data_IF_298204100126
#
_entry.id   IF_298204100126
#
_cell.length_a   1.000
_cell.length_b   1.000
_cell.length_c   1.000
_cell.angle_alpha   90.00
_cell.angle_beta   90.00
_cell.angle_gamma   90.00
#
_symmetry.space_group_name_H-M   'P 1'
#
loop_
_entity.id
_entity.type
_entity.pdbx_description
1 polymer ?
#
# COMPACT_ATOMS: atom_id res chain seq x y z
N UNK A 1 -20.66 26.94 -7.58
CA UNK A 1 -20.18 25.10 -7.00
C UNK A 1 -20.61 24.85 -8.84
N UNK A 2 -19.28 24.23 -8.95
CA UNK A 2 -19.58 23.40 -10.23
C UNK A 2 -20.17 22.25 -10.42
N UNK A 3 -21.18 21.64 -11.03
CA UNK A 3 -21.86 20.75 -10.92
C UNK A 3 -21.49 19.28 -11.65
N UNK A 4 -20.93 18.59 -11.15
CA UNK A 4 -20.45 17.08 -11.83
C UNK A 4 -21.66 16.31 -12.21
N UNK A 5 -22.35 15.83 -13.41
CA UNK A 5 -23.59 15.10 -13.52
C UNK A 5 -22.81 13.68 -14.11
N UNK A 6 -21.16 13.46 -14.58
CA UNK A 6 -20.99 12.41 -15.08
C UNK A 6 -19.17 12.07 -14.83
N UNK A 7 -18.93 11.58 -14.58
CA UNK A 7 -17.42 11.35 -13.94
C UNK A 7 -16.89 9.82 -14.56
N UNK A 8 -15.74 9.70 -15.20
CA UNK A 8 -15.01 8.87 -15.49
C UNK A 8 -13.36 8.65 -14.44
N UNK A 9 -13.71 7.41 -14.16
CA UNK A 9 -12.62 6.67 -12.86
C UNK A 9 -11.62 5.96 -13.90
N UNK A 10 -10.32 6.04 -14.27
CA UNK A 10 -9.42 5.27 -14.72
C UNK A 10 -9.11 4.99 -13.42
N UNK A 11 -8.66 3.53 -14.02
CA UNK A 11 -8.19 2.32 -12.85
C UNK A 11 -9.18 1.93 -11.50
N UNK A 12 -9.62 0.46 -11.67
CA UNK A 12 -10.65 0.25 -10.94
C UNK A 12 -10.07 -0.35 -9.75
N UNK A 13 -8.87 -0.38 -9.01
CA UNK A 13 -8.03 -1.10 -8.08
C UNK A 13 -8.52 -0.78 -6.63
N UNK A 14 -7.72 -1.34 -5.86
CA UNK A 14 -8.19 -0.76 -4.38
C UNK A 14 -8.58 0.38 -4.28
N UNK A 15 -8.16 1.37 -4.72
CA UNK A 15 -8.72 3.03 -4.63
C UNK A 15 -9.92 3.45 -5.77
N UNK A 16 -9.48 3.48 -7.01
CA UNK A 16 -10.60 3.72 -7.68
C UNK A 16 -11.91 2.92 -7.81
N UNK A 17 -12.11 1.87 -7.50
CA UNK A 17 -13.81 1.04 -7.41
C UNK A 17 -13.98 1.72 -6.23
N UNK A 18 -13.48 1.68 -5.06
CA UNK A 18 -14.77 2.38 -3.87
C UNK A 18 -14.68 3.53 -4.48
N UNK A 19 -13.64 4.65 -4.64
CA UNK A 19 -14.13 6.02 -5.22
C UNK A 19 -15.14 6.20 -6.41
N UNK A 20 -14.94 4.92 -6.95
CA UNK A 20 -16.58 5.27 -8.23
C UNK A 20 -17.60 4.82 -7.67
N UNK A 21 -18.21 3.26 -7.03
CA UNK A 21 -18.70 3.08 -6.13
C UNK A 21 -18.99 4.14 -5.10
N UNK A 22 -18.21 5.13 -4.42
CA UNK A 22 -18.96 5.64 -3.43
C UNK A 22 -19.56 7.24 -4.11
N UNK A 23 -19.08 7.74 -5.10
CA UNK A 23 -19.85 8.78 -6.39
C UNK A 23 -21.03 8.44 -7.05
N UNK A 24 -21.05 7.39 -7.13
CA UNK A 24 -22.15 6.80 -8.14
C UNK A 24 -23.26 6.29 -6.75
N UNK A 25 -23.11 6.31 -5.45
CA UNK A 25 -23.62 6.27 -4.25
C UNK A 25 -24.63 7.41 -4.17
N UNK A 26 -23.76 8.81 -4.19
CA UNK A 26 -24.40 9.92 -4.21
C UNK A 26 -24.92 11.05 -5.17
N UNK A 27 -25.13 9.75 -6.24
CA UNK A 27 -26.40 10.63 -7.07
C UNK A 27 -24.88 10.18 -8.45
N UNK A 28 -24.11 10.70 -8.47
CA UNK A 28 -23.41 11.45 -9.27
C UNK A 28 -23.01 9.76 -10.78
N UNK A 29 -23.43 9.88 -11.59
CA UNK A 29 -23.24 9.01 -12.82
C UNK A 29 -21.48 9.12 -12.75
N UNK A 30 -21.41 7.49 -12.82
CA UNK A 30 -20.40 7.00 -13.17
C UNK A 30 -19.48 6.21 -14.01
N UNK A 31 -18.68 6.31 -14.99
CA UNK A 31 -18.46 5.45 -15.79
C UNK A 31 -16.93 4.64 -15.56
N UNK A 32 -16.59 3.92 -14.78
CA UNK A 32 -15.34 3.22 -14.55
C UNK A 32 -14.48 2.97 -15.84
N UNK A 33 -13.29 3.02 -15.75
CA UNK A 33 -12.25 2.62 -17.24
C UNK A 33 -11.19 1.78 -16.29
N UNK A 34 -11.48 0.43 -17.00
CA UNK A 34 -9.81 -0.38 -17.04
C UNK A 34 -9.37 -1.20 -17.60
N UNK A 35 -8.04 -1.69 -17.71
CA UNK A 35 -7.64 -2.36 -18.55
C UNK A 35 -7.91 -3.77 -18.77
N UNK A 36 -8.15 -4.31 -17.56
CA UNK A 36 -8.16 -5.72 -17.33
C UNK A 36 -10.45 -5.71 -17.31
N UNK A 37 -9.96 -6.45 -18.98
CA UNK A 37 -11.90 -7.14 -19.03
C UNK A 37 -12.54 -7.61 -18.11
N UNK A 38 -11.61 -8.55 -17.07
CA UNK A 38 -12.27 -9.32 -16.74
C UNK A 38 -13.07 -8.65 -15.16
N UNK A 39 -12.23 -7.71 -14.98
CA UNK A 39 -12.41 -6.37 -14.02
C UNK A 39 -13.81 -6.02 -14.53
N UNK A 40 -13.73 -5.25 -15.19
CA UNK A 40 -15.06 -4.53 -16.32
C UNK A 40 -16.09 -5.75 -16.06
N UNK A 41 -16.23 -6.81 -16.53
CA UNK A 41 -17.06 -8.07 -16.83
C UNK A 41 -17.74 -8.09 -15.50
N UNK A 42 -16.52 -8.02 -14.47
CA UNK A 42 -17.63 -8.50 -12.84
C UNK A 42 -17.70 -7.42 -12.61
N UNK A 43 -17.46 -6.11 -12.69
CA UNK A 43 -18.30 -4.86 -11.85
C UNK A 43 -19.42 -4.63 -12.64
N UNK A 44 -19.20 -4.77 -13.95
CA UNK A 44 -20.57 -5.08 -14.76
C UNK A 44 -22.30 -5.39 -14.47
N UNK A 45 -21.36 -7.27 -13.80
CA UNK A 45 -22.51 -7.64 -12.90
C UNK A 45 -22.36 -7.52 -11.67
N UNK A 46 -22.29 -6.33 -11.40
CA UNK A 46 -22.39 -5.74 -9.97
C UNK A 46 -21.61 -7.48 -8.85
N UNK A 47 -20.24 -7.66 -9.28
CA UNK A 47 -19.48 -8.05 -8.68
C UNK A 47 -18.03 -7.69 -8.34
N UNK A 48 -17.27 -7.68 -7.63
CA UNK A 48 -16.04 -7.19 -7.22
C UNK A 48 -14.89 -8.03 -7.40
N UNK A 49 -13.77 -7.46 -7.65
CA UNK A 49 -12.60 -8.18 -7.88
C UNK A 49 -11.40 -8.18 -6.81
N UNK A 50 -11.56 -7.16 -6.01
CA UNK A 50 -10.80 -6.68 -4.68
C UNK A 50 -11.99 -7.28 -3.21
N UNK A 51 -10.65 -6.84 -2.64
CA UNK A 51 -11.99 -8.14 -1.05
C UNK A 51 -11.40 -6.60 -0.06
N UNK A 52 -12.84 -5.96 0.00
CA UNK A 52 -12.98 -4.41 0.81
C UNK A 52 -14.55 -4.66 1.43
N UNK A 53 -14.54 -4.99 2.78
CA UNK A 53 -16.43 -4.82 3.24
C UNK A 53 -16.53 -3.82 2.97
N UNK A 54 -18.40 -4.30 2.59
CA UNK A 54 -19.25 -3.77 2.16
C UNK A 54 -19.31 -3.56 0.70
N UNK A 55 -18.44 -3.30 0.16
CA UNK A 55 -17.52 -2.61 -1.59
C UNK A 55 -19.01 -3.54 -2.38
N UNK A 56 -19.01 -5.16 -2.14
CA UNK A 56 -19.45 -5.73 -2.87
C UNK A 56 -21.13 -5.57 -3.00
N UNK A 57 -21.72 -5.20 -1.86
CA UNK A 57 -23.02 -4.55 -1.64
C UNK A 57 -23.66 -3.70 -2.28
N UNK A 58 -22.38 -2.02 -1.88
CA UNK A 58 -22.37 -1.20 -2.60
C UNK A 58 -22.59 -1.30 -4.24
N UNK A 59 -21.35 -1.61 -5.37
CA UNK A 59 -21.28 -2.26 -6.33
C UNK A 59 -22.64 -2.74 -7.16
N UNK A 60 -23.02 -3.78 -6.10
CA UNK A 60 -24.48 -4.65 -6.85
C UNK A 60 -25.30 -3.07 -6.72
N UNK A 61 -25.86 -2.40 -5.84
CA UNK A 61 -26.77 -1.63 -5.88
C UNK A 61 -26.65 -0.42 -7.08
N UNK A 62 -25.21 0.17 -6.87
CA UNK A 62 -25.38 1.34 -7.59
C UNK A 62 -24.84 0.82 -9.45
N UNK A 63 -24.69 -0.58 -9.79
CA UNK A 63 -24.90 -1.27 -11.05
C UNK A 63 -26.76 -1.46 -11.22
N UNK A 64 -27.06 -1.72 -10.33
CA UNK A 64 -28.58 -2.46 -10.59
C UNK A 64 -29.17 -1.12 -10.83
N UNK A 65 -28.63 0.10 -10.15
CA UNK A 65 -29.42 1.26 -10.73
C UNK A 65 -28.97 2.40 -11.77
N UNK A 66 -27.93 1.41 -12.09
CA UNK A 66 -27.45 2.28 -13.83
C UNK A 66 -26.72 3.32 -13.31
N UNK A 67 -25.96 3.75 -12.35
CA UNK A 67 -25.36 4.59 -12.03
C UNK A 67 -23.31 4.16 -12.30
N UNK A 68 -22.99 3.00 -11.73
CA UNK A 68 -21.83 2.65 -12.06
C UNK A 68 -22.16 1.83 -13.15
N UNK A 69 -21.26 2.11 -14.34
CA UNK A 69 -20.78 1.05 -15.47
C UNK A 69 -19.06 0.85 -15.79
N UNK A 70 -18.95 -0.26 -16.32
CA UNK A 70 -17.38 -0.51 -16.42
C UNK A 70 -17.07 -0.41 -18.06
N UNK A 71 -16.04 -0.06 -18.24
CA UNK A 71 -15.14 -0.12 -19.66
C UNK A 71 -13.60 -0.08 -20.16
N UNK A 72 -13.35 -0.40 -20.98
CA UNK A 72 -12.13 -0.39 -21.11
C UNK A 72 -11.49 0.99 -21.86
N UNK A 73 -12.33 1.61 -22.42
CA UNK A 73 -12.37 3.10 -23.18
C UNK A 73 -12.62 4.19 -22.34
N UNK A 74 -12.31 4.76 -22.04
CA UNK A 74 -13.04 6.92 -21.15
C UNK A 74 -14.14 6.64 -22.33
N UNK A 75 -14.95 7.78 -21.94
CA UNK A 75 -15.80 8.66 -22.93
C UNK A 75 -15.78 9.88 -22.22
N UNK A 76 -16.39 10.72 -22.59
CA UNK A 76 -16.63 11.95 -22.59
C UNK A 76 -17.53 11.93 -21.11
N UNK A 77 -16.80 12.82 -20.50
CA UNK A 77 -17.45 13.12 -18.53
C UNK A 77 -16.87 14.78 -18.37
N UNK A 78 -17.65 15.30 -17.30
CA UNK A 78 -17.15 16.39 -16.58
C UNK A 78 -16.29 16.36 -15.77
N UNK A 79 -15.67 15.26 -15.61
CA UNK A 79 -14.58 15.28 -14.63
C UNK A 79 -14.02 13.69 -14.62
N UNK A 80 -12.06 13.60 -14.60
CA UNK A 80 -11.72 12.35 -15.05
C UNK A 80 -10.85 12.07 -13.30
N UNK A 81 -10.77 11.00 -13.33
CA UNK A 81 -10.09 10.76 -11.54
C UNK A 81 -9.54 9.76 -12.22
N UNK A 82 -7.82 10.04 -12.03
CA UNK A 82 -6.70 8.96 -12.56
C UNK A 82 -6.29 8.05 -11.22
N UNK A 83 -6.70 6.68 -11.03
CA UNK A 83 -6.56 6.39 -10.12
C UNK A 83 -5.55 4.90 -10.25
N UNK A 84 -4.66 4.76 -11.19
CA UNK A 84 -3.69 3.62 -11.49
C UNK A 84 -2.54 3.61 -10.60
N UNK A 85 -2.23 2.05 -10.91
CA UNK A 85 -0.68 2.14 -10.25
C UNK A 85 0.82 3.00 -10.49
N UNK A 86 1.55 3.10 -9.35
CA UNK A 86 2.81 4.01 -9.21
C UNK A 86 4.12 2.99 -9.18
N UNK A 87 4.31 2.78 -9.87
CA UNK A 87 5.53 1.35 -9.31
C UNK A 87 6.26 2.06 -9.03
N UNK A 88 7.53 1.64 -8.76
CA UNK A 88 8.93 2.10 -8.98
C UNK A 88 9.41 0.78 -9.71
N UNK A 89 10.47 1.51 -10.80
CA UNK A 89 11.47 0.83 -11.22
C UNK A 89 12.86 0.00 -10.63
N UNK A 90 13.60 -0.56 -11.16
CA UNK A 90 15.12 -1.18 -10.63
C UNK A 90 15.68 -0.95 -9.91
N UNK A 91 16.38 0.90 -10.03
CA UNK A 91 16.31 1.77 -9.44
C UNK A 91 15.74 2.44 -8.42
N UNK A 92 14.59 1.97 -7.95
CA UNK A 92 13.81 2.68 -7.27
C UNK A 92 13.17 4.16 -7.74
N UNK A 93 13.31 4.54 -9.15
CA UNK A 93 12.93 5.46 -9.91
C UNK A 93 11.21 4.92 -9.87
N UNK A 94 10.46 6.25 -10.21
CA UNK A 94 9.20 6.00 -9.89
C UNK A 94 8.54 5.89 -11.77
N UNK A 95 7.87 4.74 -11.70
CA UNK A 95 7.21 4.70 -13.29
C UNK A 95 5.80 5.01 -13.12
N UNK A 96 5.76 6.07 -14.31
CA UNK A 96 4.92 7.02 -14.55
C UNK A 96 4.23 6.19 -15.81
N UNK A 97 4.38 5.24 -16.39
CA UNK A 97 3.96 5.11 -17.71
C UNK A 97 2.47 4.55 -17.54
N UNK A 98 1.72 4.31 -16.36
CA UNK A 98 0.78 4.08 -16.08
C UNK A 98 -0.20 5.53 -15.89
N UNK A 99 0.38 6.62 -15.48
CA UNK A 99 -0.40 7.96 -15.59
C UNK A 99 -0.19 8.99 -17.18
N UNK A 100 0.67 8.21 -18.00
CA UNK A 100 1.06 8.62 -18.84
C UNK A 100 -0.27 8.35 -20.15
N UNK A 101 -0.41 6.99 -19.81
CA UNK A 101 -1.34 6.25 -21.09
C UNK A 101 -2.34 6.58 -20.60
N UNK A 102 -2.97 6.87 -18.82
CA UNK A 102 -4.40 7.29 -18.39
C UNK A 102 -4.49 8.46 -19.16
N UNK A 103 -3.30 9.12 -19.13
CA UNK A 103 -3.50 10.91 -19.67
C UNK A 103 -3.96 10.96 -21.20
N UNK A 104 -3.17 10.02 -21.97
CA UNK A 104 -3.31 9.51 -23.38
C UNK A 104 -4.77 9.13 -23.75
N UNK A 105 -5.09 8.17 -22.95
CA UNK A 105 -6.45 7.80 -23.01
C UNK A 105 -7.53 8.65 -23.06
N UNK A 106 -7.60 9.32 -21.77
CA UNK A 106 -8.63 10.56 -21.63
C UNK A 106 -8.47 11.60 -22.68
N UNK A 107 -7.14 12.30 -23.54
CA UNK A 107 -6.93 13.15 -23.60
C UNK A 107 -8.12 13.28 -24.83
N UNK A 108 -8.58 12.45 -25.74
CA UNK A 108 -9.29 12.69 -27.01
C UNK A 108 -10.65 13.18 -26.30
N UNK A 109 -11.20 12.54 -25.09
CA UNK A 109 -12.62 12.74 -25.03
C UNK A 109 -12.44 14.55 -23.69
N UNK A 110 -11.47 15.22 -23.36
CA UNK A 110 -11.36 16.46 -23.01
C UNK A 110 -12.26 17.49 -24.18
N UNK A 111 -12.91 18.31 -23.12
CA UNK A 111 -13.59 19.72 -23.40
C UNK A 111 -13.28 20.61 -21.96
N UNK A 112 -13.67 21.89 -22.78
CA UNK A 112 -13.50 23.10 -21.51
C UNK A 112 -14.00 22.60 -20.84
N UNK A 113 -13.80 23.08 -19.68
CA UNK A 113 -14.24 23.28 -18.10
C UNK A 113 -14.38 21.78 -17.38
N UNK A 114 -13.41 20.60 -18.38
CA UNK A 114 -13.03 19.34 -17.43
C UNK A 114 -11.76 19.57 -16.59
N UNK A 115 -12.51 18.87 -15.52
CA UNK A 115 -11.42 18.85 -14.40
C UNK A 115 -10.81 17.32 -14.19
N UNK A 116 -9.28 17.19 -13.98
CA UNK A 116 -8.70 16.00 -14.31
C UNK A 116 -7.87 15.96 -12.81
N UNK A 117 -8.61 15.19 -12.24
CA UNK A 117 -7.85 14.87 -11.05
C UNK A 117 -6.84 13.58 -10.55
N UNK A 118 -5.82 13.52 -10.33
CA UNK A 118 -4.80 12.86 -10.23
C UNK A 118 -4.23 12.21 -8.66
N UNK A 119 -5.17 11.04 -8.06
CA UNK A 119 -5.46 10.78 -7.03
C UNK A 119 -4.56 9.33 -6.71
N UNK A 120 -4.24 9.29 -7.88
CA UNK A 120 -2.58 7.94 -7.49
C UNK A 120 -1.45 8.51 -6.71
N UNK A 121 -1.29 7.87 -5.42
CA UNK A 121 0.02 8.27 -4.88
C UNK A 121 1.61 8.64 -5.91
N UNK A 122 1.88 9.70 -6.08
CA UNK A 122 2.95 9.77 -6.63
C UNK A 122 4.53 10.90 -6.54
N UNK A 123 5.09 10.91 -7.28
CA UNK A 123 6.43 11.65 -6.64
C UNK A 123 5.82 13.45 -7.22
N UNK A 124 6.86 14.07 -6.46
CA UNK A 124 6.49 15.50 -6.56
C UNK A 124 6.60 15.98 -7.67
N UNK A 125 6.07 16.53 -8.75
CA UNK A 125 6.06 16.71 -9.80
C UNK A 125 5.31 15.66 -11.22
N UNK A 126 4.57 15.04 -10.56
CA UNK A 126 3.69 14.02 -11.34
C UNK A 126 2.49 14.69 -11.99
N UNK A 127 2.17 15.02 -11.16
CA UNK A 127 0.65 15.90 -11.73
C UNK A 127 0.67 16.85 -12.88
N UNK A 128 2.37 17.86 -12.81
CA UNK A 128 2.37 18.75 -13.63
C UNK A 128 2.92 18.02 -15.10
N UNK A 129 3.52 17.02 -14.78
CA UNK A 129 3.94 16.22 -15.59
C UNK A 129 2.62 15.66 -16.73
N UNK A 130 1.94 14.97 -15.92
CA UNK A 130 0.36 14.76 -16.36
C UNK A 130 0.07 15.67 -17.19
N UNK A 131 -0.56 16.98 -16.70
CA UNK A 131 -0.37 18.22 -17.23
C UNK A 131 -0.06 18.47 -18.81
N UNK A 132 1.12 18.55 -18.93
CA UNK A 132 2.18 18.52 -19.65
C UNK A 132 1.67 17.37 -21.28
N UNK A 133 1.60 15.76 -20.60
CA UNK A 133 1.20 15.14 -21.66
C UNK A 133 -0.14 15.52 -22.33
N UNK A 134 -1.34 15.68 -21.03
CA UNK A 134 -2.30 16.31 -21.60
C UNK A 134 -2.59 17.65 -22.66
N UNK A 135 -1.70 18.44 -22.28
CA UNK A 135 -1.47 19.91 -23.43
C UNK A 135 -0.79 19.58 -24.96
N UNK A 136 0.17 18.32 -25.00
CA UNK A 136 1.05 17.64 -25.75
C UNK A 136 -0.19 17.04 -26.54
N UNK A 137 -1.23 16.43 -26.10
CA UNK A 137 -1.98 15.69 -27.17
C UNK A 137 -3.12 16.34 -27.10
N UNK A 138 -3.47 17.32 -26.66
CA UNK A 138 -4.58 18.72 -26.45
C UNK A 138 -3.78 19.91 -27.21
N UNK A 139 -3.54 20.50 -28.44
CA UNK A 139 -2.99 21.62 -28.27
C UNK A 139 -4.07 22.61 -28.68
N UNK A 140 -4.91 22.42 -29.11
CA UNK A 140 -6.52 23.05 -28.77
C UNK A 140 -6.75 23.54 -27.69
N UNK A 141 -6.55 22.91 -26.69
CA UNK A 141 -6.92 23.22 -25.42
C UNK A 141 -5.23 24.11 -24.69
N UNK A 142 -6.36 24.89 -23.27
CA UNK A 142 -4.96 25.67 -22.73
C UNK A 142 -5.20 24.69 -21.46
N UNK A 143 -4.49 24.79 -20.47
CA UNK A 143 -3.64 24.15 -19.36
C UNK A 143 -3.23 24.65 -18.82
N UNK A 144 -3.50 24.80 -17.27
CA UNK A 144 -2.87 25.49 -15.93
C UNK A 144 -1.66 26.08 -16.19
N UNK A 145 -0.64 24.96 -16.36
CA UNK A 145 1.11 25.43 -16.53
C UNK A 145 1.14 26.65 -18.08
N UNK A 146 0.05 26.82 -18.56
CA UNK A 146 0.23 27.86 -20.16
C UNK A 146 -0.93 29.15 -19.54
N UNK A 147 -2.07 28.94 -19.00
CA UNK A 147 -3.00 29.64 -18.75
C UNK A 147 -3.59 30.15 -17.57
N UNK A 148 -2.72 29.64 -16.60
CA UNK A 148 -2.71 29.63 -15.34
C UNK A 148 -4.35 29.78 -14.81
N UNK A 149 -5.58 30.40 -14.34
CA UNK A 149 -7.05 30.66 -14.09
C UNK A 149 -7.85 30.76 -15.16
N UNK A 150 -7.08 30.74 -16.44
CA UNK A 150 -8.30 31.02 -17.82
C UNK A 150 -8.01 30.11 -18.38
N UNK A 151 -7.32 28.93 -17.81
CA UNK A 151 -7.47 27.60 -18.66
C UNK A 151 -8.25 26.55 -19.13
N UNK A 152 -8.88 26.18 -19.88
CA UNK A 152 -9.79 25.47 -20.42
C UNK A 152 -10.02 24.16 -19.31
N UNK A 153 -8.96 23.54 -19.00
CA UNK A 153 -8.58 22.07 -18.56
C UNK A 153 -8.33 22.78 -17.15
N UNK A 154 -8.99 21.99 -15.49
CA UNK A 154 -8.53 22.07 -14.44
C UNK A 154 -7.62 20.91 -14.34
N UNK A 155 -6.84 20.64 -13.40
CA UNK A 155 -6.23 20.04 -13.01
C UNK A 155 -5.83 19.76 -11.58
N UNK A 156 -6.08 18.72 -10.81
CA UNK A 156 -5.37 18.74 -9.70
C UNK A 156 -5.29 17.57 -8.90
N UNK A 157 -4.33 17.60 -7.83
CA UNK A 157 -3.85 16.26 -7.30
C UNK A 157 -4.29 15.98 -5.80
N UNK A 158 -5.53 14.84 -5.62
CA UNK A 158 -6.19 14.72 -4.66
C UNK A 158 -5.59 13.45 -3.96
N UNK A 159 -4.40 13.28 -2.92
CA UNK A 159 -4.49 11.79 -2.76
C UNK A 159 -5.12 11.21 -1.76
N UNK A 160 -5.29 9.64 -1.90
CA UNK A 160 -6.04 9.02 -1.48
C UNK A 160 -5.17 8.59 0.01
N UNK A 161 -5.82 8.46 1.41
CA UNK A 161 -5.27 8.49 2.37
C UNK A 161 -6.16 7.57 3.36
N UNK A 162 -6.44 6.67 2.67
CA UNK A 162 -7.61 5.59 3.78
C UNK A 162 -6.57 4.30 4.45
N UNK A 163 -7.51 3.59 5.23
CA UNK A 163 -6.95 2.39 5.39
C UNK A 163 -7.60 1.20 4.68
N UNK A 164 -6.88 -0.19 3.80
CA UNK A 164 -7.19 -0.99 3.78
C UNK A 164 -8.05 -1.73 4.68
N UNK A 165 -9.24 -2.11 4.42
CA UNK A 165 -10.32 -3.15 5.39
C UNK A 165 -11.86 -1.73 6.13
N UNK A 166 -10.99 -0.62 5.56
CA UNK A 166 -12.02 0.34 6.50
C UNK A 166 -12.16 1.25 4.88
N UNK A 167 -12.08 1.31 3.63
CA UNK A 167 -11.93 2.12 2.95
C UNK A 167 -13.23 2.87 2.68
N UNK A 168 -14.44 2.37 2.62
CA UNK A 168 -15.62 3.15 2.34
C UNK A 168 -16.24 3.92 3.36
N UNK A 169 -16.15 3.58 4.62
CA UNK A 169 -15.91 4.73 5.22
C UNK A 169 -14.99 5.79 5.54
N UNK A 170 -13.56 5.83 5.51
CA UNK A 170 -12.66 6.88 5.61
C UNK A 170 -12.75 7.68 4.35
N UNK A 171 -13.04 7.13 3.63
CA UNK A 171 -13.32 7.94 1.63
C UNK A 171 -14.22 9.38 2.31
N UNK A 172 -15.37 9.06 3.46
CA UNK A 172 -16.39 9.76 3.41
C UNK A 172 -16.22 10.42 4.42
N UNK A 173 -15.37 9.75 5.80
CA UNK A 173 -15.08 10.60 7.15
C UNK A 173 -13.75 11.53 7.26
N UNK A 174 -12.91 11.49 6.33
CA UNK A 174 -11.24 11.38 6.68
C UNK A 174 -11.27 12.77 6.10
N UNK A 175 -10.60 13.52 6.46
CA UNK A 175 -10.45 15.22 5.68
C UNK A 175 -9.35 14.65 4.56
N UNK A 176 -9.88 15.67 3.44
CA UNK A 176 -9.09 15.22 1.97
C UNK A 176 -8.12 16.59 1.99
N UNK A 177 -6.83 16.43 1.43
CA UNK A 177 -5.95 17.23 0.83
C UNK A 177 -6.62 17.14 -0.73
N UNK A 178 -6.31 18.61 -1.38
CA UNK A 178 -6.80 19.06 -2.41
C UNK A 178 -6.09 20.18 -3.05
N UNK A 179 -5.05 19.60 -3.82
CA UNK A 179 -3.72 20.40 -4.09
C UNK A 179 -4.40 21.04 -5.91
N UNK A 180 -4.56 21.90 -6.18
CA UNK A 180 -4.71 22.22 -7.36
C UNK A 180 -3.53 23.01 -8.39
N UNK A 181 -3.46 22.73 -9.39
CA UNK A 181 -2.46 23.33 -10.06
C UNK A 181 -2.87 25.48 -10.22
N UNK A 182 -4.02 25.73 -10.29
CA UNK A 182 -4.59 26.75 -9.36
C UNK A 182 -5.13 27.13 -8.45
N UNK A 183 -6.15 28.11 -7.60
CA UNK A 183 -6.82 28.43 -6.81
C UNK A 183 -8.16 27.73 -7.47
N UNK A 184 -8.65 27.52 -8.85
CA UNK A 184 -9.59 27.36 -9.61
C UNK A 184 -9.86 25.57 -9.89
N UNK A 185 -8.45 25.40 -9.95
CA UNK A 185 -8.51 23.88 -10.11
C UNK A 185 -8.77 22.78 -8.58
N UNK A 186 -8.43 23.77 -7.39
CA UNK A 186 -8.62 23.13 -5.80
C UNK A 186 -10.18 23.66 -6.26
N UNK A 187 -10.80 24.27 -6.29
CA UNK A 187 -12.05 24.81 -5.59
C UNK A 187 -12.84 23.60 -6.46
N UNK A 188 -12.90 23.53 -8.07
CA UNK A 188 -13.72 22.50 -8.80
C UNK A 188 -13.01 21.16 -8.24
N UNK A 189 -12.05 20.73 -7.47
CA UNK A 189 -12.02 19.41 -6.92
C UNK A 189 -13.05 19.62 -5.56
N UNK A 190 -12.47 20.23 -5.05
CA UNK A 190 -13.36 20.36 -3.61
C UNK A 190 -14.79 20.58 -3.73
N UNK A 191 -15.56 21.16 -4.80
CA UNK A 191 -17.12 21.20 -5.64
C UNK A 191 -17.39 19.55 -5.35
N UNK A 192 -16.22 18.71 -6.38
CA UNK A 192 -16.93 17.31 -6.92
C UNK A 192 -16.45 16.26 -5.54
N UNK A 193 -15.40 16.45 -4.45
CA UNK A 193 -15.80 15.30 -3.57
C UNK A 193 -16.26 15.59 -2.28
N UNK A 194 -16.37 17.44 -2.24
CA UNK A 194 -17.84 17.45 -1.19
C UNK A 194 -18.86 16.77 -1.75
N UNK A 195 -19.85 16.24 -2.36
CA UNK A 195 -20.41 15.02 -2.96
C UNK A 195 -20.82 14.30 -2.03
N UNK A 196 -19.60 13.54 -1.18
CA UNK A 196 -19.59 12.56 -0.50
C UNK A 196 -18.70 12.70 1.17
N UNK A 197 -17.52 13.38 0.62
CA UNK A 197 -16.89 13.96 2.19
C UNK A 197 -17.21 14.92 2.95
N UNK A 198 -17.49 14.09 4.23
CA UNK A 198 -18.18 15.02 5.41
C UNK A 198 -16.82 15.61 6.07
N UNK A 199 -15.40 14.85 6.21
CA UNK A 199 -14.30 15.64 6.54
C UNK A 199 -14.24 17.02 5.80
N UNK A 200 -12.81 17.70 6.30
CA UNK A 200 -12.72 18.77 5.64
C UNK A 200 -11.68 18.47 4.14
N UNK A 201 -12.20 19.50 3.26
CA UNK A 201 -11.43 19.50 2.10
C UNK A 201 -10.32 20.65 1.67
N UNK A 202 -9.18 20.15 2.55
CA UNK A 202 -7.84 21.23 3.11
C UNK A 202 -7.04 21.79 1.46
N UNK A 203 -7.71 22.93 1.16
CA UNK A 203 -6.87 23.84 -0.30
C UNK A 203 -5.37 23.98 -0.25
N UNK A 204 -4.77 23.29 -0.48
CA UNK A 204 -3.42 23.69 -1.15
C UNK A 204 -2.99 23.62 -2.88
N UNK A 205 -1.62 23.58 -3.15
CA UNK A 205 -1.29 23.44 -4.52
C UNK A 205 -0.96 21.51 -4.71
N UNK A 206 -0.49 21.18 -5.65
CA UNK A 206 -0.47 19.98 -6.53
C UNK A 206 0.60 19.59 -5.75
N UNK A 207 1.76 20.44 -5.94
CA UNK A 207 3.09 19.58 -5.23
C UNK A 207 2.93 19.62 -3.18
N UNK A 208 2.36 20.37 -2.70
CA UNK A 208 2.35 20.12 -1.34
C UNK A 208 1.52 18.86 -1.21
N UNK A 209 0.56 18.62 -2.37
CA UNK A 209 -0.65 17.26 -1.80
C UNK A 209 -0.12 16.24 -2.10
N UNK A 210 0.97 15.59 -3.52
CA UNK A 210 1.67 15.16 -3.41
C UNK A 210 2.58 14.39 -2.56
N UNK A 211 3.59 15.75 -1.90
CA UNK A 211 4.41 15.63 -0.99
C UNK A 211 3.48 15.16 0.39
N UNK A 212 2.76 15.72 1.20
CA UNK A 212 1.87 15.45 1.96
C UNK A 212 1.67 13.95 2.11
N UNK A 213 1.35 13.13 1.35
CA UNK A 213 0.89 11.68 0.87
C UNK A 213 2.34 10.54 1.50
N UNK A 214 3.33 11.13 0.65
CA UNK A 214 4.38 10.74 0.72
C UNK A 214 5.07 10.86 1.91
N UNK A 215 4.95 11.88 2.45
CA UNK A 215 5.66 12.34 4.36
C UNK A 215 4.77 11.71 5.19
N UNK A 216 3.71 11.39 5.18
CA UNK A 216 3.07 10.78 5.95
C UNK A 216 3.18 9.00 6.13
N UNK A 217 3.43 8.30 4.87
CA UNK A 217 4.12 6.97 4.61
C UNK A 217 5.45 7.18 5.31
N UNK A 218 6.52 8.04 4.76
CA UNK A 218 7.89 8.18 5.09
C UNK A 218 8.24 8.46 6.51
N UNK A 219 7.15 8.76 7.48
CA UNK A 219 7.28 8.92 8.51
C UNK A 219 7.18 8.00 9.51
N UNK A 220 6.30 7.06 9.08
CA UNK A 220 5.78 5.59 9.65
C UNK A 220 6.72 4.76 9.03
N UNK A 221 7.48 4.53 7.96
CA UNK A 221 8.74 3.80 7.71
C UNK A 221 9.82 4.34 8.15
N UNK A 222 9.78 5.72 8.96
CA UNK A 222 10.96 6.18 9.77
C UNK A 222 11.08 5.46 11.66
N UNK A 223 9.71 5.87 11.72
CA UNK A 223 9.46 5.04 12.97
C UNK A 223 9.52 3.88 12.98
N UNK A 224 9.49 3.00 12.16
CA UNK A 224 9.41 1.32 12.11
C UNK A 224 10.42 1.00 12.20
N UNK A 225 11.13 1.79 11.44
CA UNK A 225 13.42 1.57 11.11
C UNK A 225 13.55 1.94 12.10
N UNK A 226 13.20 3.30 13.19
CA UNK A 226 13.59 3.26 14.61
C UNK A 226 13.13 2.40 15.67
N UNK A 227 12.18 1.45 15.27
CA UNK A 227 11.95 0.41 16.45
C UNK A 227 12.61 -0.81 15.85
N UNK A 228 13.07 -1.11 14.75
CA UNK A 228 13.86 -2.01 14.42
C UNK A 228 14.82 -2.31 14.46
N UNK A 229 15.83 -1.35 14.45
CA UNK A 229 17.47 -0.70 14.75
C UNK A 229 17.21 -0.78 16.86
N UNK A 230 16.25 -0.62 17.01
CA UNK A 230 16.38 -0.90 18.91
C UNK A 230 16.20 -2.40 19.15
N UNK A 231 15.70 -3.34 18.23
CA UNK A 231 15.25 -4.32 18.48
C UNK A 231 16.47 -4.93 18.14
N UNK A 232 17.36 -4.93 16.97
CA UNK A 232 18.94 -5.36 16.98
C UNK A 232 19.76 -4.64 17.63
N UNK A 233 19.79 -3.61 18.37
CA UNK A 233 20.95 -2.98 19.58
C UNK A 233 20.29 -4.20 20.93
N UNK A 234 19.15 -3.91 21.23
CA UNK A 234 18.86 -4.87 22.11
C UNK A 234 18.96 -6.00 22.42
N UNK A 235 18.85 -7.09 21.35
CA UNK A 235 19.07 -8.33 21.02
C UNK A 235 21.02 -8.14 21.35
N UNK A 236 21.87 -7.74 21.12
CA UNK A 236 23.23 -7.42 21.26
C UNK A 236 23.78 -7.04 22.66
N UNK A 237 23.01 -5.98 23.18
CA UNK A 237 23.34 -5.90 24.41
C UNK A 237 22.13 -6.93 25.67
N UNK A 238 21.56 -7.77 25.18
CA UNK A 238 21.13 -8.29 25.95
C UNK A 238 19.87 -8.11 26.91
N UNK A 239 19.12 -6.92 26.15
CA UNK A 239 17.96 -6.06 26.54
C UNK A 239 16.74 -7.08 25.85
N UNK A 240 15.47 -6.78 26.63
CA UNK A 240 14.50 -7.40 26.40
C UNK A 240 13.51 -5.89 25.61
N UNK A 241 13.39 -5.74 23.91
CA UNK A 241 13.43 -4.89 23.20
C UNK A 241 11.52 -4.36 23.66
N UNK A 242 10.70 -5.18 24.14
CA UNK A 242 9.29 -5.03 24.08
C UNK A 242 8.76 -4.26 25.70
N UNK A 243 9.89 -4.57 26.85
CA UNK A 243 9.72 -4.23 27.79
C UNK A 243 10.41 -2.80 27.60
N UNK A 244 11.49 -2.30 26.54
CA UNK A 244 12.22 -1.14 26.54
C UNK A 244 11.39 -0.50 25.82
N UNK A 245 10.46 -0.60 25.04
CA UNK A 245 9.42 0.06 24.15
C UNK A 245 8.18 1.09 25.35
N UNK A 246 7.89 -0.59 25.88
CA UNK A 246 6.75 -0.24 26.67
C UNK A 246 6.70 0.69 28.10
N UNK A 247 8.73 0.83 28.24
CA UNK A 247 9.09 1.52 29.28
C UNK A 247 8.98 3.04 28.70
N UNK A 248 9.64 3.24 27.66
CA UNK A 248 10.08 4.68 26.77
C UNK A 248 8.88 5.23 26.58
N UNK A 249 7.50 4.33 26.59
CA UNK A 249 6.73 4.87 25.71
C UNK A 249 5.67 6.00 26.80
N UNK A 250 6.04 5.45 28.06
CA UNK A 250 5.68 6.28 29.26
C UNK A 250 6.21 7.68 29.26
N UNK A 251 6.44 7.82 28.93
CA UNK A 251 7.07 9.13 28.48
C UNK A 251 6.11 10.03 27.65
N UNK A 252 5.53 11.47 28.33
CA UNK A 252 4.78 11.73 27.42
C UNK A 252 4.37 12.21 25.92
N UNK A 253 5.80 12.45 25.64
CA UNK A 253 6.18 12.58 23.92
C UNK A 253 6.81 11.90 23.26
N UNK A 254 7.10 10.71 23.90
CA UNK A 254 7.02 9.52 23.18
C UNK A 254 6.68 8.48 23.02
N UNK A 255 6.73 7.99 20.92
CA UNK A 255 5.41 6.97 21.07
C UNK A 255 6.33 6.11 19.68
N UNK A 256 6.70 4.82 20.82
CA UNK A 256 7.84 3.81 19.53
C UNK A 256 7.15 3.13 18.97
N UNK A 257 7.14 2.81 18.32
CA UNK A 257 5.83 1.87 17.32
C UNK A 257 6.67 0.11 17.93
N UNK A 258 5.91 -0.36 16.78
CA UNK A 258 6.32 -2.27 17.14
C UNK A 258 7.25 -2.50 16.43
N UNK A 259 8.79 -3.06 16.74
CA UNK A 259 9.59 -3.53 15.80
C UNK A 259 8.62 -5.01 15.05
N UNK A 260 9.58 -5.36 13.72
CA UNK A 260 9.36 -6.35 13.25
C UNK A 260 10.26 -6.73 12.49
N UNK A 261 9.50 -7.88 11.59
CA UNK A 261 10.65 -9.13 10.97
C UNK A 261 11.14 -8.15 9.18
N UNK A 262 10.53 -6.58 9.43
CA UNK A 262 10.63 -5.90 8.10
C UNK A 262 9.51 -4.72 7.93
N UNK A 263 9.21 -4.24 6.52
CA UNK A 263 8.15 -3.43 6.37
C UNK A 263 8.01 -4.16 4.74
N UNK A 264 6.61 -4.32 4.65
CA UNK A 264 6.08 -4.87 3.39
C UNK A 264 4.99 -4.27 3.00
N UNK A 265 4.13 -4.65 1.92
CA UNK A 265 3.18 -3.85 1.02
C UNK A 265 3.69 -2.83 -0.19
N UNK A 266 2.93 -2.49 -0.19
CA UNK A 266 2.67 -1.42 -2.04
C UNK A 266 2.81 0.22 -1.20
N UNK A 267 2.86 0.27 0.08
CA UNK A 267 3.02 1.64 0.13
C UNK A 267 4.00 2.30 1.06
N UNK A 268 4.14 1.80 2.21
CA UNK A 268 5.33 2.24 3.37
C UNK A 268 6.57 1.91 2.69
N UNK A 269 6.91 0.72 2.25
CA UNK A 269 7.83 0.40 1.45
C UNK A 269 8.17 1.04 -0.01
N UNK A 270 7.74 1.50 -0.18
CA UNK A 270 7.65 2.01 -1.72
C UNK A 270 7.80 3.63 -1.83
N UNK A 271 6.87 4.09 -1.09
CA UNK A 271 6.45 5.82 -1.34
C UNK A 271 8.07 6.85 -0.86
N UNK A 272 8.66 6.29 0.42
CA UNK A 272 9.84 6.91 0.70
C UNK A 272 10.84 7.02 -0.48
N UNK A 273 11.00 5.91 -1.15
CA UNK A 273 11.75 6.25 -2.26
C UNK A 273 11.72 7.30 -3.61
N UNK A 274 10.08 7.39 -3.72
CA UNK A 274 9.85 8.33 -4.30
C UNK A 274 10.29 9.96 -3.72
N UNK A 275 10.43 10.18 -2.24
CA UNK A 275 11.47 11.27 -1.68
C UNK A 275 12.82 11.20 -2.05
N UNK A 276 13.47 10.17 -1.64
CA UNK A 276 15.20 9.26 -2.34
C UNK A 276 15.13 9.62 -3.67
N UNK A 277 14.72 9.27 -4.51
CA UNK A 277 14.69 9.48 -6.10
C UNK A 277 14.81 10.62 -6.47
N UNK A 278 13.83 11.69 -5.94
CA UNK A 278 13.83 12.84 -6.38
C UNK A 278 15.07 14.32 -5.87
N UNK A 279 15.18 13.36 -4.43
CA UNK A 279 15.98 14.55 -3.73
C UNK A 279 16.83 13.65 -3.09
N UNK A 280 17.70 12.95 -3.31
CA UNK A 280 19.10 12.23 -3.10
C UNK A 280 20.15 12.70 -1.72
N UNK A 281 19.86 14.01 -2.41
CA UNK A 281 21.36 14.20 -1.20
C UNK A 281 20.79 14.69 -0.04
N UNK A 282 19.39 15.20 -0.20
CA UNK A 282 18.88 15.81 1.36
C UNK A 282 17.96 14.72 1.72
N UNK A 283 17.51 13.58 1.58
CA UNK A 283 16.70 12.65 1.68
C UNK A 283 17.53 11.67 2.42
N UNK A 284 18.43 11.96 3.60
CA UNK A 284 19.62 11.21 4.12
C UNK A 284 18.72 10.09 4.93
N UNK A 285 18.01 10.24 6.08
CA UNK A 285 17.42 10.01 7.23
C UNK A 285 16.34 8.74 6.49
N UNK A 286 15.45 9.43 5.56
CA UNK A 286 14.29 8.44 4.86
C UNK A 286 14.81 7.21 4.05
N UNK A 287 16.30 7.83 3.29
CA UNK A 287 17.14 6.65 2.71
C UNK A 287 17.15 5.91 3.46
N UNK A 288 17.88 5.77 4.88
CA UNK A 288 18.50 5.47 6.30
C UNK A 288 17.69 4.68 6.62
N UNK A 289 16.96 5.32 6.86
CA UNK A 289 15.38 4.29 7.01
C UNK A 289 14.70 2.89 6.60
N UNK A 290 14.43 3.07 5.04
CA UNK A 290 14.20 2.47 4.07
C UNK A 290 15.70 1.12 3.81
N UNK A 291 16.81 1.61 4.03
CA UNK A 291 17.95 0.79 4.56
C UNK A 291 17.93 -0.51 5.78
N UNK A 292 17.55 0.18 6.69
CA UNK A 292 17.33 -0.21 7.96
C UNK A 292 16.02 -1.19 8.01
N UNK A 293 14.94 -0.91 7.18
CA UNK A 293 13.84 -2.11 6.96
C UNK A 293 14.18 -3.03 6.08
N UNK A 294 14.82 -3.24 5.34
CA UNK A 294 15.22 -4.10 4.32
C UNK A 294 16.82 -4.61 4.51
N UNK A 295 17.21 -4.59 5.76
CA UNK A 295 18.36 -5.00 5.99
C UNK A 295 17.30 -5.92 6.67
N UNK A 296 16.67 -5.44 7.77
CA UNK A 296 15.90 -6.39 8.80
C UNK A 296 15.61 -8.04 8.37
N UNK A 297 15.13 -8.30 7.70
CA UNK A 297 14.93 -9.39 7.01
C UNK A 297 16.12 -10.95 6.94
N UNK A 298 17.07 -10.12 6.79
CA UNK A 298 18.50 -10.74 6.56
C UNK A 298 19.15 -10.72 7.77
N UNK A 299 18.77 -10.17 8.90
CA UNK A 299 19.08 -9.97 10.41
C UNK A 299 18.32 -11.82 10.55
N UNK A 300 16.99 -11.46 10.53
CA UNK A 300 16.47 -12.42 11.18
C UNK A 300 16.50 -13.58 10.71
N UNK A 301 17.13 -13.96 8.95
CA UNK A 301 17.27 -15.05 8.89
C UNK A 301 18.57 -15.29 9.84
N UNK A 302 19.77 -14.53 9.85
CA UNK A 302 21.09 -14.90 10.28
C UNK A 302 20.75 -15.45 12.50
N UNK A 303 19.53 -14.60 12.75
CA UNK A 303 19.57 -15.41 14.59
C UNK A 303 18.81 -16.86 13.96
N UNK A 304 17.80 -17.00 13.05
CA UNK A 304 17.43 -18.50 12.44
C UNK A 304 18.78 -19.27 12.39
N UNK A 305 19.61 -18.84 11.76
CA UNK A 305 21.08 -19.73 11.55
C UNK A 305 21.77 -19.98 12.77
N UNK A 306 21.72 -19.00 13.77
CA UNK A 306 22.26 -19.21 14.79
C UNK A 306 21.90 -19.85 15.74
N UNK A 307 20.54 -20.13 15.90
CA UNK A 307 19.52 -21.35 16.15
C UNK A 307 19.69 -22.27 15.63
N UNK A 308 19.95 -22.64 14.36
CA UNK A 308 19.84 -24.00 13.79
C UNK A 308 21.55 -24.61 14.24
N UNK A 309 22.27 -23.61 14.58
CA UNK A 309 23.69 -24.02 14.52
C UNK A 309 23.82 -24.41 16.20
N UNK A 310 22.79 -23.74 17.12
CA UNK A 310 22.67 -24.21 18.35
C UNK A 310 21.95 -25.58 18.58
N UNK A 311 21.20 -25.79 18.24
CA UNK A 311 20.42 -27.01 17.91
C UNK A 311 20.87 -28.52 17.39
N UNK A 312 21.36 -28.38 16.23
CA UNK A 312 22.82 -28.95 15.97
C UNK A 312 23.81 -28.75 16.95
N UNK A 313 24.58 -28.10 17.68
CA UNK A 313 25.50 -28.26 18.53
C UNK A 313 25.09 -29.41 19.91
N UNK A 314 23.96 -29.17 20.22
CA UNK A 314 23.47 -30.08 20.95
C UNK A 314 22.69 -31.50 20.39
N UNK A 315 22.50 -31.56 19.35
CA UNK A 315 21.87 -32.85 18.61
C UNK A 315 22.83 -33.56 17.88
N UNK A 316 24.40 -33.90 18.08
CA UNK A 316 25.32 -34.27 17.08
C UNK A 316 25.18 -35.31 15.85
N UNK A 317 23.95 -35.92 16.16
CA UNK A 317 23.43 -36.76 15.28
C UNK A 317 22.74 -36.37 13.87
N UNK A 318 22.00 -35.28 14.03
CA UNK A 318 21.33 -34.58 12.88
C UNK A 318 22.35 -33.10 12.40
N UNK A 319 21.49 -33.21 11.19
CA UNK A 319 22.04 -32.93 9.67
C UNK A 319 21.60 -31.32 9.51
N UNK A 320 22.08 -30.15 8.91
CA UNK A 320 20.32 -29.11 8.30
C UNK A 320 19.51 -29.91 8.12
N UNK A 321 19.44 -31.03 7.14
CA UNK A 321 18.43 -31.44 6.84
C UNK A 321 17.10 -32.42 7.38
N UNK A 322 17.86 -32.57 8.44
CA UNK A 322 16.86 -33.17 9.61
C UNK A 322 16.33 -32.12 10.61
N UNK A 323 16.50 -30.69 10.69
CA UNK A 323 16.16 -29.67 11.28
C UNK A 323 14.76 -29.14 10.30
N UNK A 324 13.63 -29.14 11.28
CA UNK A 324 12.37 -28.64 10.61
C UNK A 324 12.18 -27.12 11.75
N UNK A 325 11.96 -25.84 10.70
CA UNK A 325 12.00 -24.29 11.48
C UNK A 325 10.39 -24.21 10.61
N UNK A 326 9.73 -24.33 11.96
CA UNK A 326 7.98 -23.71 11.80
C UNK A 326 8.04 -22.06 11.59
N UNK A 327 7.87 -21.43 11.17
CA UNK A 327 7.35 -19.87 10.40
C UNK A 327 5.86 -19.51 10.48
N UNK A 328 6.28 -18.74 11.64
CA UNK A 328 4.70 -18.54 11.94
C UNK A 328 4.27 -16.99 11.23
N UNK A 329 3.69 -16.69 10.77
CA UNK A 329 2.66 -15.90 9.58
C UNK A 329 3.38 -15.64 8.03
N UNK A 330 2.85 -15.40 6.97
CA UNK A 330 3.54 -15.40 6.18
C UNK A 330 2.79 -13.83 5.40
N UNK A 331 2.06 -13.14 6.16
CA UNK A 331 1.39 -11.86 5.23
C UNK A 331 2.25 -10.66 6.03
N UNK A 332 2.07 -9.70 5.20
CA UNK A 332 3.09 -8.43 5.21
C UNK A 332 2.25 -8.25 6.78
N UNK A 333 1.34 -8.11 7.18
CA UNK A 333 0.58 -7.41 8.15
C UNK A 333 -0.28 -8.60 9.02
N UNK A 334 -0.95 -8.55 10.42
CA UNK A 334 -1.52 -9.14 11.17
C UNK A 334 -2.99 -8.94 10.75
N UNK A 335 -3.44 -10.24 10.36
CA UNK A 335 -4.75 -10.61 10.16
C UNK A 335 -5.49 -10.61 8.50
N UNK A 336 -4.60 -10.26 7.80
CA UNK A 336 -4.72 -10.90 6.19
C UNK A 336 -4.43 -11.56 5.60
N UNK A 337 -4.85 -11.47 4.53
CA UNK A 337 -4.12 -12.66 3.15
C UNK A 337 -3.35 -12.19 1.99
N UNK A 338 -3.16 -11.09 2.30
CA UNK A 338 -2.20 -10.18 1.67
C UNK A 338 -0.12 -10.23 1.94
N UNK A 339 0.23 -11.42 1.19
CA UNK A 339 1.22 -11.72 0.82
C UNK A 339 2.91 -10.95 -0.24
N UNK A 340 2.11 -9.45 -0.93
CA UNK A 340 2.83 -8.61 -1.59
C UNK A 340 4.01 -8.24 -0.56
N UNK A 341 5.11 -8.28 -0.85
CA UNK A 341 5.84 -7.35 -0.55
C UNK A 341 6.42 -7.69 0.59
N UNK A 342 6.07 -9.03 0.90
CA UNK A 342 5.51 -9.46 2.80
C UNK A 342 7.03 -9.91 3.07
N UNK A 343 7.65 -9.56 4.69
CA UNK A 343 9.23 -9.69 4.82
C UNK A 343 8.96 -10.67 5.42
N UNK A 344 8.10 -11.30 5.53
CA UNK A 344 8.23 -12.58 6.29
C UNK A 344 7.85 -13.99 5.43
N UNK A 345 7.13 -13.61 4.27
CA UNK A 345 7.48 -14.89 3.05
C UNK A 345 8.74 -14.69 2.55
N UNK A 346 9.84 -13.29 2.22
CA UNK A 346 11.00 -13.33 2.01
C UNK A 346 11.78 -14.53 3.42
N UNK A 347 11.89 -14.39 4.11
CA UNK A 347 12.28 -14.91 5.15
C UNK A 347 11.99 -16.20 4.94
N UNK A 348 10.82 -16.95 5.02
CA UNK A 348 10.80 -18.52 4.57
C UNK A 348 11.04 -18.81 3.55
N UNK A 349 11.16 -18.11 2.18
CA UNK A 349 11.93 -18.45 0.85
C UNK A 349 12.90 -18.46 1.30
N UNK A 350 13.78 -17.87 1.45
CA UNK A 350 15.26 -18.03 1.52
C UNK A 350 15.94 -18.95 2.47
N UNK A 351 15.28 -19.19 3.52
CA UNK A 351 15.02 -20.08 4.69
C UNK A 351 15.70 -21.46 4.29
N UNK A 352 14.27 -22.03 3.41
CA UNK A 352 14.25 -22.92 2.32
C UNK A 352 14.74 -23.07 1.25
N UNK A 353 15.31 -22.28 0.48
CA UNK A 353 16.59 -21.97 -0.31
C UNK A 353 18.00 -22.53 0.24
N UNK A 354 18.55 -22.51 1.46
CA UNK A 354 19.46 -22.73 1.95
C UNK A 354 19.13 -24.74 2.27
N UNK A 355 18.10 -25.36 2.12
CA UNK A 355 17.64 -26.65 2.45
C UNK A 355 17.30 -26.87 3.86
N UNK A 356 16.65 -26.24 4.13
CA UNK A 356 16.14 -26.36 5.63
C UNK A 356 14.07 -26.37 5.10
N UNK A 357 14.23 -27.49 5.88
CA UNK A 357 12.46 -27.88 6.20
C UNK A 357 11.84 -27.14 6.57
N UNK A 358 11.00 -26.35 5.79
CA UNK A 358 9.57 -25.08 6.65
C UNK A 358 8.54 -26.12 6.74
N UNK A 359 7.78 -25.72 7.94
CA UNK A 359 6.47 -25.55 8.11
C UNK A 359 5.93 -23.63 8.21
N UNK A 360 5.18 -23.68 7.47
CA UNK A 360 5.23 -22.15 6.89
C UNK A 360 3.39 -22.53 7.70
N UNK A 361 3.01 -21.79 8.73
CA UNK A 361 2.14 -21.56 9.54
C UNK A 361 1.30 -20.00 9.25
N UNK A 362 0.40 -19.89 7.90
CA UNK A 362 -0.67 -19.16 7.86
C UNK A 362 -2.15 -19.46 7.72
N UNK A 363 -3.16 -18.84 8.75
CA UNK A 363 -4.30 -19.22 9.00
C UNK A 363 -4.91 -18.23 7.93
N UNK A 364 -4.90 -17.52 7.09
CA UNK A 364 -5.50 -16.56 6.53
C UNK A 364 -5.42 -17.28 4.75
N UNK A 365 -4.47 -18.04 4.50
CA UNK A 365 -4.27 -18.53 3.26
C UNK A 365 -4.52 -19.72 3.02
N UNK A 366 -5.25 -20.68 1.56
CA UNK A 366 -5.77 -21.73 1.59
C UNK A 366 -4.99 -22.88 1.12
N UNK A 367 -3.67 -22.28 0.47
CA UNK A 367 -2.74 -22.69 -0.63
C UNK A 367 -1.09 -21.51 -1.00
N UNK A 368 0.20 -22.04 -1.12
CA UNK A 368 0.78 -21.62 -0.75
C UNK A 368 1.16 -20.53 -2.26
N UNK A 369 2.07 -19.73 -1.92
CA UNK A 369 2.38 -19.16 -3.44
C UNK A 369 3.21 -20.14 -4.40
N UNK A 370 3.19 -20.19 -5.75
CA UNK A 370 3.86 -21.05 -6.72
C UNK A 370 5.42 -21.25 -6.78
N UNK A 371 6.02 -19.88 -6.40
CA UNK A 371 7.22 -19.57 -5.92
C UNK A 371 8.28 -20.13 -4.76
N UNK A 372 7.88 -20.83 -4.08
CA UNK A 372 8.26 -21.17 -3.10
C UNK A 372 8.95 -22.70 -3.25
N UNK A 373 10.26 -22.69 -2.43
CA UNK A 373 11.17 -23.70 -3.00
C UNK A 373 9.93 -25.51 -2.19
N UNK A 374 10.23 -26.36 -2.77
CA UNK A 374 9.93 -27.86 -2.64
C UNK A 374 9.45 -27.93 -1.17
N UNK A 375 10.69 -27.80 -0.45
CA UNK A 375 10.70 -28.08 1.07
C UNK A 375 10.11 -27.06 2.16
N UNK A 376 8.79 -26.16 1.68
CA UNK A 376 7.95 -25.44 2.46
C UNK A 376 6.74 -26.23 2.24
N UNK A 377 6.32 -26.88 3.08
CA UNK A 377 5.16 -27.37 3.84
C UNK A 377 4.00 -26.26 4.50
N UNK A 378 2.50 -25.83 4.31
CA UNK A 378 1.79 -25.18 4.78
C UNK A 378 1.17 -26.08 5.60
N UNK A 379 0.94 -25.37 7.33
CA UNK A 379 0.47 -26.75 8.13
C UNK A 379 -0.41 -25.57 8.75
N UNK A 380 -1.03 -26.12 9.78
CA UNK A 380 -1.85 -25.40 10.67
C UNK A 380 -1.05 -25.46 12.06
N UNK A 381 -1.50 -24.56 12.84
CA UNK A 381 -0.89 -24.25 14.08
C UNK A 381 -0.52 -25.21 15.02
N UNK A 382 -1.12 -25.86 15.60
CA UNK A 382 -0.96 -27.29 16.03
C UNK A 382 0.45 -28.11 15.57
N UNK A 383 0.27 -28.65 14.27
CA UNK A 383 1.31 -29.25 13.37
C UNK A 383 2.48 -28.75 13.40
N UNK A 384 2.78 -26.95 13.60
CA UNK A 384 3.53 -26.31 13.97
C UNK A 384 4.70 -26.52 14.95
N UNK A 385 3.70 -27.10 16.09
CA UNK A 385 4.45 -27.03 17.65
C UNK A 385 5.01 -28.27 17.42
N UNK A 386 5.50 -29.16 16.50
CA UNK A 386 6.39 -30.41 16.22
C UNK A 386 7.76 -29.70 15.71
N UNK A 387 7.82 -28.43 15.13
CA UNK A 387 9.39 -28.63 15.07
C UNK A 387 10.35 -28.23 15.73
N UNK A 388 11.63 -28.39 15.29
CA UNK A 388 12.55 -28.17 15.89
C UNK A 388 12.98 -26.39 16.36
N UNK A 389 12.53 -25.49 15.82
CA UNK A 389 12.47 -24.00 16.11
C UNK A 389 11.48 -23.17 15.65
N UNK A 390 11.00 -23.18 16.17
CA UNK A 390 10.12 -21.44 15.90
C UNK A 390 10.10 -20.17 15.44
N UNK A 391 9.99 -19.54 14.26
CA UNK A 391 10.14 -18.44 14.26
C UNK A 391 8.44 -17.36 13.77
N UNK A 392 8.38 -16.30 14.95
CA UNK A 392 7.35 -15.84 14.61
C UNK A 392 7.67 -14.27 13.89
N UNK A 393 6.66 -14.46 13.09
CA UNK A 393 7.27 -12.92 12.17
C UNK A 393 5.96 -12.62 11.30
N UNK A 394 4.89 -12.85 12.18
CA UNK A 394 3.31 -12.29 12.13
C UNK A 394 2.54 -12.32 13.19
N UNK A 395 2.16 -11.60 13.92
CA UNK A 395 1.25 -11.74 14.89
C UNK A 395 -0.32 -11.71 14.76
N UNK A 396 -0.56 -12.40 14.10
CA UNK A 396 -1.83 -13.26 13.72
C UNK A 396 -2.43 -13.39 15.38
N UNK A 397 -3.54 -13.23 14.88
CA UNK A 397 -4.81 -13.22 16.57
C UNK A 397 -4.80 -14.54 16.74
N UNK A 398 -4.93 -15.68 16.13
CA UNK A 398 -4.30 -17.16 16.21
C UNK A 398 -3.33 -17.50 17.29
N UNK A 399 -2.45 -16.59 17.16
CA UNK A 399 -0.91 -17.06 17.50
C UNK A 399 -0.93 -16.78 18.99
N UNK A 400 -1.92 -15.61 19.68
CA UNK A 400 -2.10 -14.66 20.90
C UNK A 400 -1.64 -15.69 22.14
N UNK A 401 -1.94 -17.06 22.03
CA UNK A 401 -1.95 -17.96 23.07
C UNK A 401 -1.34 -19.06 23.13
N UNK A 402 -0.01 -19.34 21.77
CA UNK A 402 0.83 -20.25 21.67
C UNK A 402 1.83 -20.36 22.80
N UNK A 403 1.65 -21.01 23.06
CA UNK A 403 2.90 -21.81 24.25
C UNK A 403 4.25 -22.53 24.09
N UNK A 404 5.29 -22.00 23.12
CA UNK A 404 6.07 -21.97 22.17
C UNK A 404 6.97 -21.76 23.55
N UNK A 405 8.30 -23.06 23.45
CA UNK A 405 9.22 -23.52 24.09
C UNK A 405 10.35 -22.30 23.67
N UNK A 406 10.33 -21.46 25.03
CA UNK A 406 11.49 -20.19 25.07
C UNK A 406 12.53 -20.77 24.38
N UNK A 407 13.18 -21.75 24.31
CA UNK A 407 14.50 -21.73 23.87
C UNK A 407 14.56 -22.11 22.42
N UNK A 408 13.36 -22.11 21.79
CA UNK A 408 13.18 -22.86 20.51
C UNK A 408 12.80 -21.39 20.24
N UNK A 409 12.20 -20.04 20.55
CA UNK A 409 11.39 -19.06 19.20
C UNK A 409 12.40 -18.18 19.68
N UNK A 410 12.27 -17.59 17.89
CA UNK A 410 12.81 -16.19 17.82
C UNK A 410 11.08 -15.86 17.13
N UNK A 411 11.32 -14.68 18.49
CA UNK A 411 9.63 -14.06 18.32
C UNK A 411 10.35 -12.69 17.64
N UNK A 412 9.80 -12.10 16.27
CA UNK A 412 9.75 -10.78 15.96
C UNK A 412 9.14 -9.69 15.99
N UNK A 413 7.72 -10.07 16.98
CA UNK A 413 6.49 -9.63 16.90
C UNK A 413 5.73 -9.55 18.27
N UNK A 414 6.76 -9.60 19.31
CA UNK A 414 5.93 -9.91 21.13
C UNK A 414 5.03 -10.89 20.89
N UNK A 415 4.88 -11.94 20.98
CA UNK A 415 3.65 -12.73 20.99
C UNK A 415 3.61 -13.79 22.38
#
# INVERSE_FOLDING_TARGET
MQNFKHICVIGLGYIGLPTAATFAAHGVKVTGVDVNQHAVDLINQGKVHIVEPDLDALVRDVVAQGKLSAQIIPIEADAYIVAVPTPFKDDYQPDLKYIEAAAKAIAPYLSQDNLVILESTSPVGATEQMAAWLSEARPDLTFPQQAGEQADILIAHCPERVLPGKVLQELISNDRIVGGMTPRCSQASIDLYKVFVKGDCIETNARTAEMCKLTENSFRDVNIAFANELSIICDKLDINVWELIKLANRHPRVNILQPGPGVGGHCIAVDPWFIVSKTPEQARLIRTAREVNDAKPEWVIDQVKIKIAEFLQANPEKTIKDVTVACYGLAFKPDIDDLRESPALEITKKLAEQGINILAIEPNIKTLPQKLPNNVQLTDVEAGLEADIYVVLVKHKQFKNLCLNIKKVIDMCGV
#
